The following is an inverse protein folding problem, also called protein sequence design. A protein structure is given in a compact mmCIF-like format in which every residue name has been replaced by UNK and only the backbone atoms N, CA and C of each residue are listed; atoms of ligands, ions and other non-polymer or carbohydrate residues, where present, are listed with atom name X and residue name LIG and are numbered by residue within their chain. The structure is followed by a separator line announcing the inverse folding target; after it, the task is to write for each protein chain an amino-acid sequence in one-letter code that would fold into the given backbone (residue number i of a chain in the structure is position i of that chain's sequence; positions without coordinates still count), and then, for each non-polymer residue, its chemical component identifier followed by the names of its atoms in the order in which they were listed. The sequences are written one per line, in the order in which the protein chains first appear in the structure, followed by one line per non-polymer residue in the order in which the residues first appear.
data_IF_103441977309
#
_entry.id   IF_103441977309
#
_cell.length_a   1.000
_cell.length_b   1.000
_cell.length_c   1.000
_cell.angle_alpha   90.00
_cell.angle_beta   90.00
_cell.angle_gamma   90.00
#
_symmetry.space_group_name_H-M   'P 1'
#
loop_
_entity.id
_entity.type
_entity.pdbx_description
1 polymer ?
#
# COMPACT_ATOMS: atom_id res chain seq x y z
N UNK A 1 -28.77 -8.42 -3.38
CA UNK A 1 -27.10 -8.55 -3.27
C UNK A 1 -26.33 -9.07 -2.13
N UNK A 2 -25.20 -8.71 -2.68
CA UNK A 2 -24.35 -8.95 -1.24
C UNK A 2 -23.05 -7.50 -1.03
N UNK A 3 -23.73 -6.90 0.30
CA UNK A 3 -22.28 -6.03 0.64
C UNK A 3 -21.60 -6.94 0.95
N UNK A 4 -19.92 -5.98 1.73
CA UNK A 4 -18.92 -6.23 2.63
C UNK A 4 -18.54 -5.37 2.82
N UNK A 5 -18.30 -5.07 4.08
CA UNK A 5 -17.86 -3.80 4.93
C UNK A 5 -16.26 -4.17 5.34
N UNK A 6 -15.21 -3.53 4.67
CA UNK A 6 -13.87 -4.27 5.47
C UNK A 6 -13.16 -3.45 5.95
N UNK A 7 -13.53 -2.71 6.87
CA UNK A 7 -12.42 -1.55 7.98
C UNK A 7 -10.97 -2.32 8.55
N UNK A 8 -10.53 -1.50 7.82
CA UNK A 8 -8.64 -1.82 8.34
C UNK A 8 -8.23 -0.63 8.14
N UNK A 9 -7.04 -0.45 9.46
CA UNK A 9 -5.76 0.60 9.05
C UNK A 9 -4.63 0.29 8.76
N UNK A 10 -4.46 1.28 7.62
CA UNK A 10 -2.97 0.73 6.78
C UNK A 10 -3.27 2.14 5.83
N UNK A 11 -3.22 1.45 4.24
CA UNK A 11 -2.25 1.99 2.91
C UNK A 11 -2.80 1.30 1.84
N UNK A 12 -2.76 2.01 0.86
CA UNK A 12 -3.44 1.15 -0.56
C UNK A 12 -1.88 1.55 -1.35
N UNK A 13 -1.65 0.62 -2.13
CA UNK A 13 -0.55 0.11 -2.94
C UNK A 13 -0.87 -0.21 -4.62
N UNK A 14 0.08 0.07 -5.34
CA UNK A 14 -0.60 -0.57 -6.97
C UNK A 14 -0.20 -1.79 -6.71
N UNK A 15 -1.22 -2.97 -6.60
CA UNK A 15 -0.91 -4.40 -7.14
C UNK A 15 0.11 -5.13 -7.76
N UNK A 16 0.28 -4.46 -8.94
CA UNK A 16 2.07 -4.57 -9.49
C UNK A 16 3.16 -4.19 -8.65
N UNK A 17 3.22 -3.34 -8.28
CA UNK A 17 4.48 -2.76 -7.43
C UNK A 17 4.31 -3.64 -5.95
N UNK A 18 3.42 -3.99 -5.65
CA UNK A 18 3.43 -5.18 -4.08
C UNK A 18 3.85 -6.68 -4.74
N UNK A 19 3.27 -6.81 -5.72
CA UNK A 19 3.56 -8.58 -6.66
C UNK A 19 5.48 -7.92 -6.24
N UNK A 20 5.94 -7.33 -7.33
CA UNK A 20 7.01 -6.70 -7.93
C UNK A 20 8.07 -6.77 -6.71
N UNK A 21 7.39 -6.44 -5.62
CA UNK A 21 8.34 -6.49 -4.06
C UNK A 21 8.08 -7.68 -3.20
N UNK A 22 6.94 -8.45 -3.83
CA UNK A 22 7.09 -9.54 -2.70
C UNK A 22 8.36 -10.55 -3.46
N UNK A 23 8.22 -10.86 -4.40
CA UNK A 23 9.50 -11.29 -5.44
C UNK A 23 10.85 -10.79 -5.05
N UNK A 24 10.96 -9.81 -5.46
CA UNK A 24 12.17 -8.91 -4.82
C UNK A 24 12.70 -9.14 -3.50
N UNK A 25 11.64 -9.28 -2.50
CA UNK A 25 12.07 -9.53 -1.23
C UNK A 25 12.39 -11.09 -1.24
N UNK A 26 12.14 -12.29 -1.85
CA UNK A 26 12.73 -13.37 -1.71
C UNK A 26 14.21 -13.10 -1.98
N UNK A 27 14.61 -12.42 -2.55
CA UNK A 27 16.00 -12.29 -3.09
C UNK A 27 17.18 -11.36 -1.99
N UNK A 28 16.43 -10.60 -1.08
CA UNK A 28 17.07 -9.96 -0.54
C UNK A 28 16.68 -10.26 0.80
N UNK A 29 15.89 -10.72 1.49
CA UNK A 29 15.39 -11.51 2.87
C UNK A 29 16.54 -11.79 3.22
N UNK A 30 17.97 -13.05 3.61
CA UNK A 30 18.46 -13.14 3.55
C UNK A 30 19.75 -12.03 4.04
N UNK A 31 20.05 -10.88 3.24
CA UNK A 31 20.96 -10.01 3.75
C UNK A 31 20.36 -9.29 4.70
N UNK A 32 19.05 -8.60 4.04
CA UNK A 32 18.34 -7.52 5.70
C UNK A 32 18.35 -8.68 6.85
N UNK A 33 18.10 -9.41 6.37
CA UNK A 33 17.82 -10.44 8.00
C UNK A 33 19.49 -10.14 8.34
N UNK A 34 20.09 -10.87 7.73
CA UNK A 34 22.35 -10.71 8.37
C UNK A 34 22.22 -9.05 8.53
N UNK A 35 22.12 -8.34 8.36
CA UNK A 35 21.96 -6.82 8.70
C UNK A 35 21.50 -6.68 9.68
N UNK A 36 20.03 -7.08 10.12
CA UNK A 36 19.13 -6.82 11.39
C UNK A 36 19.68 -7.59 12.41
N UNK A 37 20.87 -8.75 12.08
CA UNK A 37 21.06 -9.15 13.01
C UNK A 37 22.71 -8.61 13.83
N UNK A 38 23.18 -8.00 12.81
CA UNK A 38 24.69 -7.41 12.65
C UNK A 38 24.28 -5.90 13.56
N UNK A 39 23.18 -5.36 13.38
CA UNK A 39 22.94 -4.38 14.05
C UNK A 39 22.66 -4.73 15.79
N UNK A 40 21.52 -5.87 15.88
CA UNK A 40 20.75 -6.62 17.13
C UNK A 40 22.54 -6.57 17.83
N UNK A 41 23.21 -7.41 17.76
CA UNK A 41 24.84 -7.62 17.92
C UNK A 41 25.50 -6.38 18.04
N UNK A 42 25.48 -5.20 17.79
CA UNK A 42 26.16 -4.37 17.80
C UNK A 42 25.76 -3.07 18.68
N UNK A 43 24.29 -2.85 18.58
CA UNK A 43 23.83 -2.81 20.18
C UNK A 43 23.62 -3.47 21.10
N UNK A 44 23.71 -4.68 21.40
CA UNK A 44 24.26 -5.74 22.36
C UNK A 44 25.88 -5.95 23.03
N UNK A 45 26.41 -4.53 22.12
CA UNK A 45 27.97 -4.53 22.49
C UNK A 45 28.85 -6.00 21.85
N UNK A 46 28.13 -7.41 21.24
CA UNK A 46 28.58 -8.64 21.60
C UNK A 46 29.27 -8.73 19.94
N UNK A 47 29.59 -8.14 19.20
CA UNK A 47 30.12 -7.65 17.76
C UNK A 47 31.78 -7.75 18.59
N UNK A 48 32.20 -8.67 17.70
CA UNK A 48 33.86 -9.09 18.45
C UNK A 48 34.86 -7.89 17.57
N UNK A 49 35.21 -6.69 17.85
CA UNK A 49 35.73 -5.65 16.92
C UNK A 49 37.14 -6.45 17.15
N UNK A 50 37.54 -6.79 15.93
CA UNK A 50 39.24 -7.21 15.26
C UNK A 50 39.75 -6.05 15.58
N UNK A 51 41.37 -5.70 15.85
CA UNK A 51 42.26 -4.64 15.77
C UNK A 51 42.32 -4.39 14.23
N UNK A 52 41.79 -4.41 13.66
CA UNK A 52 41.43 -3.98 12.08
C UNK A 52 41.07 -2.77 11.78
N UNK A 53 41.76 -1.68 11.18
CA UNK A 53 41.14 -0.41 10.79
C UNK A 53 39.06 -0.43 10.13
N UNK A 54 38.79 -1.44 9.65
CA UNK A 54 37.63 -1.86 9.28
C UNK A 54 36.61 -2.23 9.89
N UNK A 55 36.45 -2.13 10.94
CA UNK A 55 35.35 -2.90 11.63
C UNK A 55 34.30 -2.95 11.36
N UNK A 56 33.47 -4.01 10.87
CA UNK A 56 32.13 -3.53 11.49
C UNK A 56 30.97 -2.80 12.22
N UNK A 57 31.70 -2.91 13.44
CA UNK A 57 30.99 -2.36 14.84
C UNK A 57 31.58 -1.19 14.56
N UNK A 58 32.30 -0.40 13.86
CA UNK A 58 32.57 0.97 13.80
C UNK A 58 31.68 1.35 12.72
N UNK A 59 30.83 0.64 11.76
CA UNK A 59 29.59 1.53 11.14
C UNK A 59 28.64 2.15 11.41
N UNK A 60 28.34 3.31 10.74
CA UNK A 60 27.32 4.00 11.76
C UNK A 60 25.77 3.39 10.95
N UNK A 61 25.03 3.66 12.14
CA UNK A 61 23.76 2.97 11.54
C UNK A 61 22.94 3.88 10.47
N UNK A 62 23.46 4.36 10.32
CA UNK A 62 22.59 5.44 8.90
C UNK A 62 23.87 5.21 7.98
N UNK A 63 24.75 4.27 7.95
CA UNK A 63 25.22 3.53 6.75
C UNK A 63 24.78 1.91 6.83
N UNK A 64 24.47 1.34 7.90
CA UNK A 64 23.55 0.20 7.59
C UNK A 64 21.67 0.51 6.97
N UNK A 65 21.54 1.47 7.51
CA UNK A 65 20.09 2.12 6.43
C UNK A 65 20.10 2.46 5.29
N UNK A 66 20.90 2.92 4.47
CA UNK A 66 21.47 3.18 3.50
C UNK A 66 21.60 1.80 2.82
N UNK A 67 22.60 0.93 2.93
CA UNK A 67 22.63 -0.38 2.27
C UNK A 67 21.73 -1.07 2.45
N UNK A 68 20.26 -1.14 3.56
CA UNK A 68 18.93 -1.68 3.08
C UNK A 68 18.27 -1.22 1.98
N UNK A 69 18.06 0.23 2.48
CA UNK A 69 17.38 1.13 0.94
C UNK A 69 17.76 0.56 -0.33
N UNK A 70 19.28 0.35 -0.75
CA UNK A 70 20.16 0.30 -1.54
C UNK A 70 19.79 -1.25 -1.94
N UNK A 71 20.02 -2.07 -1.21
CA UNK A 71 18.86 -3.45 -1.83
C UNK A 71 18.22 -3.67 -1.95
N UNK A 72 17.42 -2.91 -1.41
CA UNK A 72 15.95 -2.98 -1.60
C UNK A 72 15.46 -2.38 -3.05
N UNK A 73 15.81 -1.59 -2.90
CA UNK A 73 15.80 -0.40 -4.30
C UNK A 73 16.35 -1.45 -5.76
N UNK A 74 17.31 -1.84 -5.32
CA UNK A 74 18.00 -2.45 -6.82
C UNK A 74 17.61 -4.06 -6.92
N UNK A 75 17.15 -4.55 -6.09
CA UNK A 75 16.39 -5.76 -5.86
C UNK A 75 14.66 -5.86 -7.03
N UNK A 76 14.09 -4.72 -6.39
CA UNK A 76 12.73 -4.34 -7.23
C UNK A 76 12.85 -4.00 -8.86
N UNK A 77 13.81 -3.14 -8.69
CA UNK A 77 14.36 -2.56 -10.00
C UNK A 77 14.75 -3.74 -11.21
N UNK A 78 15.46 -4.59 -9.98
CA UNK A 78 15.64 -5.48 -11.13
C UNK A 78 14.05 -6.56 -11.47
N UNK A 79 13.30 -6.77 -10.75
CA UNK A 79 12.26 -8.07 -10.73
C UNK A 79 10.98 -7.05 -11.62
N UNK A 80 11.36 -5.49 -11.79
CA UNK A 80 10.46 -4.57 -12.55
C UNK A 80 11.06 -4.87 -14.03
N UNK A 81 12.61 -4.58 -14.11
CA UNK A 81 12.88 -4.96 -15.59
C UNK A 81 12.79 -6.43 -16.30
N UNK A 82 12.53 -7.56 -15.08
CA UNK A 82 12.20 -8.75 -15.54
C UNK A 82 11.05 -8.83 -16.22
N UNK A 83 9.79 -8.00 -14.85
CA UNK A 83 8.51 -8.29 -15.30
C UNK A 83 8.28 -7.50 -16.79
N UNK A 84 8.64 -6.14 -16.93
CA UNK A 84 8.53 -5.61 -17.98
C UNK A 84 9.15 -6.11 -19.60
N UNK A 85 10.67 -6.61 -18.88
CA UNK A 85 11.03 -7.15 -20.63
C UNK A 85 10.11 -8.52 -21.12
N UNK A 86 9.45 -9.35 -20.36
CA UNK A 86 8.72 -10.41 -20.41
C UNK A 86 7.55 -9.69 -21.71
N UNK A 87 6.89 -8.56 -21.33
CA UNK A 87 5.87 -8.05 -22.00
C UNK A 87 6.50 -6.60 -22.78
N UNK A 88 7.83 -6.36 -23.17
CA UNK A 88 8.37 -5.80 -24.03
C UNK A 88 8.85 -6.39 -25.20
N UNK A 89 9.52 -7.74 -24.81
CA UNK A 89 10.23 -8.50 -26.05
C UNK A 89 10.15 -9.91 -25.65
N UNK A 90 9.16 -10.28 -26.10
CA UNK A 90 8.70 -12.17 -25.71
C UNK A 90 9.81 -12.52 -26.53
N UNK A 91 10.02 -14.10 -25.93
CA UNK A 91 11.03 -14.49 -26.36
C UNK A 91 11.20 -14.93 -27.92
N UNK A 92 9.74 -14.92 -28.53
CA UNK A 92 9.37 -15.73 -30.03
C UNK A 92 8.47 -14.33 -30.75
N UNK A 93 8.82 -13.08 -30.35
CA UNK A 93 8.42 -11.82 -31.02
C UNK A 93 9.26 -11.66 -32.29
N UNK A 94 10.91 -11.90 -32.13
CA UNK A 94 11.56 -11.29 -32.86
C UNK A 94 12.05 -9.86 -33.01
N UNK A 95 11.83 -9.23 -31.91
CA UNK A 95 12.00 -7.92 -31.67
C UNK A 95 13.12 -8.12 -30.34
N UNK A 96 14.82 -7.73 -30.39
CA UNK A 96 15.41 -7.18 -29.66
C UNK A 96 15.60 -6.36 -28.81
N UNK A 97 15.06 -5.96 -27.76
CA UNK A 97 15.09 -4.93 -26.86
C UNK A 97 16.38 -4.68 -26.92
N UNK A 98 17.18 -3.24 -26.96
CA UNK A 98 18.17 -2.48 -26.06
C UNK A 98 18.69 -3.11 -25.52
N UNK A 99 19.99 -3.17 -25.95
CA UNK A 99 20.77 -4.03 -24.72
C UNK A 99 21.05 -2.68 -23.59
N UNK A 100 21.23 -2.82 -22.25
CA UNK A 100 21.01 -1.77 -21.58
C UNK A 100 20.91 -1.23 -21.16
N UNK A 101 19.13 -0.51 -21.72
CA UNK A 101 18.15 -0.10 -20.93
C UNK A 101 17.60 -0.65 -19.74
N UNK A 102 16.87 -0.46 -19.18
CA UNK A 102 16.29 -0.92 -18.20
C UNK A 102 14.92 -0.23 -18.48
N UNK A 103 13.80 -1.43 -17.78
CA UNK A 103 12.58 -0.83 -17.76
C UNK A 103 12.02 -0.77 -16.78
N UNK A 104 11.02 -0.40 -16.64
CA UNK A 104 10.42 -0.20 -15.21
C UNK A 104 8.76 0.12 -15.22
N UNK A 105 7.52 -0.09 -14.38
CA UNK A 105 6.34 -0.32 -13.99
C UNK A 105 6.10 0.93 -15.07
N UNK A 106 6.71 2.30 -14.94
CA UNK A 106 5.71 3.40 -15.83
C UNK A 106 6.26 2.97 -17.32
N UNK A 107 7.50 2.92 -17.47
CA UNK A 107 7.48 2.25 -19.31
C UNK A 107 6.42 1.18 -19.19
N UNK A 108 5.93 0.02 -18.97
CA UNK A 108 4.56 -0.55 -18.91
C UNK A 108 3.31 0.14 -19.48
N UNK A 109 3.21 1.32 -18.30
CA UNK A 109 2.16 1.59 -18.49
C UNK A 109 2.02 2.98 -19.58
N UNK A 110 2.96 3.00 -19.73
CA UNK A 110 3.22 4.28 -21.37
C UNK A 110 3.27 3.44 -22.18
N UNK A 111 3.32 1.89 -22.13
CA UNK A 111 3.91 1.15 -24.17
C UNK A 111 2.54 0.51 -24.32
N UNK A 112 1.93 1.17 -25.10
CA UNK A 112 0.39 0.09 -25.63
C UNK A 112 0.88 -1.06 -25.90
N UNK A 113 2.01 -1.49 -27.03
CA UNK A 113 2.17 -3.10 -26.86
C UNK A 113 2.39 -3.85 -26.25
N UNK A 114 3.14 -3.15 -24.47
CA UNK A 114 3.02 -3.94 -23.25
C UNK A 114 2.09 -4.38 -23.01
N UNK A 115 1.42 -3.03 -23.17
CA UNK A 115 -0.93 -3.51 -22.38
C UNK A 115 -0.68 -4.82 -23.26
N UNK A 116 -0.97 -4.10 -24.47
CA UNK A 116 -1.58 -5.38 -25.45
C UNK A 116 -1.03 -6.83 -25.20
N UNK A 117 0.07 -7.00 -25.30
CA UNK A 117 0.87 -8.50 -24.74
C UNK A 117 0.78 -8.95 -23.46
N UNK A 118 0.01 -8.20 -22.36
CA UNK A 118 0.10 -8.54 -21.24
C UNK A 118 -1.60 -8.67 -21.33
N UNK A 119 -2.50 -8.27 -21.69
CA UNK A 119 -3.81 -8.42 -21.97
C UNK A 119 -4.10 -9.82 -22.65
N UNK A 120 -3.29 -10.00 -24.10
CA UNK A 120 -3.36 -11.02 -24.59
C UNK A 120 -2.67 -12.61 -24.05
N UNK A 121 -1.98 -12.77 -23.13
CA UNK A 121 -1.21 -13.29 -22.15
C UNK A 121 -2.25 -13.83 -20.67
N UNK A 122 -3.66 -12.88 -20.91
CA UNK A 122 -4.93 -13.20 -19.88
C UNK A 122 -4.79 -12.00 -18.40
N UNK A 123 -3.52 -11.13 -19.19
CA UNK A 123 -3.48 -9.73 -18.05
C UNK A 123 -2.94 -10.16 -16.49
N UNK A 124 -3.57 -9.85 -15.66
CA UNK A 124 -3.31 -9.84 -14.23
C UNK A 124 -3.64 -11.18 -14.36
N UNK A 125 -4.81 -12.21 -15.30
CA UNK A 125 -5.24 -13.71 -14.94
C UNK A 125 -4.05 -14.20 -15.28
N UNK A 126 -3.36 -14.02 -16.36
CA UNK A 126 -1.98 -15.19 -16.46
C UNK A 126 -1.10 -14.72 -15.10
N UNK A 127 -1.05 -13.83 -14.45
CA UNK A 127 -0.08 -13.69 -12.89
C UNK A 127 -1.30 -14.33 -11.96
N UNK A 128 -1.93 -14.89 -12.69
CA UNK A 128 -3.58 -15.28 -11.12
C UNK A 128 -3.46 -16.64 -11.31
N UNK A 129 -3.19 -18.03 -12.60
CA UNK A 129 -2.77 -19.38 -11.96
C UNK A 129 -2.14 -19.91 -11.58
N UNK A 130 -0.88 -18.73 -10.66
CA UNK A 130 -0.14 -18.70 -9.69
C UNK A 130 -0.64 -18.08 -8.52
N UNK A 131 -1.71 -17.51 -8.89
CA UNK A 131 -2.67 -16.93 -7.28
C UNK A 131 -2.23 -17.55 -6.12
N UNK A 132 -2.93 -18.51 -5.84
CA UNK A 132 -2.34 -19.19 -4.64
C UNK A 132 -0.77 -18.92 -4.25
N UNK A 133 0.37 -18.70 -4.99
CA UNK A 133 1.29 -18.85 -4.58
C UNK A 133 1.96 -17.27 -4.64
N UNK A 134 1.34 -16.77 -5.63
CA UNK A 134 1.95 -15.03 -5.23
C UNK A 134 1.38 -14.76 -4.41
N UNK A 135 -0.43 -15.17 -4.22
CA UNK A 135 -0.53 -14.60 -2.40
C UNK A 135 0.31 -14.94 -1.35
N UNK A 136 0.28 -16.11 -1.21
CA UNK A 136 1.19 -16.59 0.04
C UNK A 136 2.38 -16.13 -0.18
N UNK A 137 3.40 -15.76 -1.37
CA UNK A 137 4.38 -14.43 -1.24
C UNK A 137 3.98 -13.62 -0.70
N UNK A 138 3.03 -12.47 -1.29
CA UNK A 138 2.89 -11.25 -0.67
C UNK A 138 2.24 -11.66 0.82
N UNK A 139 1.56 -12.53 1.19
CA UNK A 139 1.70 -12.76 2.81
C UNK A 139 2.46 -13.20 3.24
N UNK A 140 3.44 -13.66 3.15
CA UNK A 140 4.85 -14.29 3.46
C UNK A 140 5.43 -12.71 3.75
N UNK A 141 5.74 -12.24 2.76
CA UNK A 141 6.31 -10.71 2.75
C UNK A 141 5.88 -9.58 3.56
N UNK A 142 4.61 -9.72 3.54
CA UNK A 142 4.14 -8.61 4.49
C UNK A 142 4.24 -9.17 6.47
N UNK A 143 4.01 -10.47 6.28
CA UNK A 143 3.89 -10.92 7.29
C UNK A 143 5.77 -10.86 7.87
N UNK A 144 6.80 -10.52 7.75
CA UNK A 144 7.74 -10.32 8.00
C UNK A 144 8.21 -9.00 8.12
N UNK A 145 7.20 -8.23 7.89
CA UNK A 145 6.59 -6.64 8.48
C UNK A 145 5.49 -6.30 9.88
N UNK A 146 4.75 -7.68 9.44
CA UNK A 146 3.82 -7.96 10.48
C UNK A 146 3.00 -7.22 10.41
N UNK A 147 2.67 -7.08 9.04
CA UNK A 147 1.57 -6.62 7.93
C UNK A 147 0.47 -7.75 7.24
N UNK A 148 -0.36 -7.16 6.82
CA UNK A 148 -1.31 -8.47 6.37
C UNK A 148 -2.02 -7.54 4.93
N UNK A 149 -2.34 -8.49 4.17
CA UNK A 149 -3.34 -8.10 3.08
C UNK A 149 -4.84 -7.17 4.09
N UNK A 150 -5.54 -6.51 3.63
CA UNK A 150 -7.00 -6.20 3.63
C UNK A 150 -7.78 -7.21 3.59
N UNK A 151 -7.68 -7.93 1.83
CA UNK A 151 -8.65 -8.51 1.71
C UNK A 151 -7.71 -9.65 0.60
N UNK A 152 -7.99 -10.41 0.00
CA UNK A 152 -7.96 -11.48 -0.85
C UNK A 152 -7.68 -11.07 -2.60
N UNK A 153 -8.21 -9.44 -2.89
CA UNK A 153 -8.33 -9.05 -3.97
C UNK A 153 -8.07 -8.19 -4.29
N UNK A 154 -7.19 -7.94 -5.64
CA UNK A 154 -7.36 -6.62 -5.94
C UNK A 154 -8.68 -5.41 -6.02
N UNK A 155 -8.34 -4.32 -5.82
CA UNK A 155 -9.49 -3.37 -6.15
C UNK A 155 -9.21 -2.83 -7.54
N UNK A 156 -10.12 -3.03 -8.41
CA UNK A 156 -10.46 -2.42 -9.73
C UNK A 156 -10.98 -1.88 -10.28
N UNK A 157 -11.01 -0.92 -11.34
CA UNK A 157 -11.74 0.14 -11.70
C UNK A 157 -12.17 0.11 -12.93
N UNK A 158 -11.64 -1.42 -13.58
CA UNK A 158 -12.58 -1.89 -14.80
C UNK A 158 -13.05 -3.22 -14.25
N UNK A 159 -14.54 -3.73 -14.52
CA UNK A 159 -15.62 -4.38 -14.92
C UNK A 159 -14.84 -5.85 -14.43
N UNK A 160 -13.65 -6.12 -15.00
CA UNK A 160 -12.41 -7.13 -15.15
C UNK A 160 -11.29 -6.76 -14.10
N UNK A 161 -10.66 -7.87 -13.57
CA UNK A 161 -9.10 -7.27 -12.85
C UNK A 161 -8.38 -7.54 -14.42
N UNK A 162 -8.43 -7.51 -15.12
CA UNK A 162 -7.27 -8.53 -15.69
C UNK A 162 -6.34 -7.28 -16.95
N UNK A 163 -6.80 -6.21 -17.25
CA UNK A 163 -6.37 -5.05 -17.79
C UNK A 163 -5.77 -3.42 -16.33
N UNK A 164 -6.42 -4.03 -16.03
CA UNK A 164 -5.87 -2.85 -14.65
C UNK A 164 -4.96 -2.72 -13.79
N UNK A 165 -4.17 -1.90 -14.75
CA UNK A 165 -2.52 -2.11 -14.53
C UNK A 165 -2.16 -0.65 -13.07
N UNK A 166 -3.45 -0.33 -13.19
CA UNK A 166 -3.45 0.76 -12.11
C UNK A 166 -4.51 -0.06 -10.63
N UNK A 167 -4.85 -0.94 -10.78
CA UNK A 167 -5.09 -1.94 -9.61
C UNK A 167 -4.80 -1.63 -8.06
N UNK A 168 -5.53 -1.16 -6.87
CA UNK A 168 -5.01 -0.88 -6.20
C UNK A 168 -4.75 -2.26 -4.79
N UNK A 169 -3.77 -2.77 -3.79
CA UNK A 169 -4.00 -3.59 -3.00
C UNK A 169 -4.17 -2.93 -1.77
N UNK A 170 -4.76 -3.17 -0.90
CA UNK A 170 -4.64 -2.89 0.66
C UNK A 170 -4.19 -3.63 1.45
N UNK A 171 -3.21 -2.55 2.15
CA UNK A 171 -1.67 -3.17 3.13
C UNK A 171 -2.79 -2.62 4.39
N UNK A 172 -2.60 -3.85 5.52
CA UNK A 172 -3.33 -3.60 7.03
C UNK A 172 -2.30 -3.73 8.08
N UNK A 173 -2.84 -3.17 9.13
CA UNK A 173 -2.59 -4.20 10.47
C UNK A 173 -3.35 -5.56 10.71
N UNK A 174 -2.99 -6.64 10.71
CA UNK A 174 -3.69 -7.39 10.93
C UNK A 174 -4.22 -7.23 12.54
N UNK A 175 -6.10 -7.05 12.29
CA UNK A 175 -6.67 -7.07 13.33
C UNK A 175 -7.45 -7.93 13.76
N UNK A 176 -6.95 -8.38 15.26
CA UNK A 176 -7.64 -9.50 16.00
C UNK A 176 -8.97 -9.36 16.40
N UNK A 177 -9.79 -10.21 15.87
CA UNK A 177 -11.33 -9.88 15.99
C UNK A 177 -11.17 -11.32 17.39
N UNK A 178 -11.99 -10.98 18.14
CA UNK A 178 -12.38 -12.28 19.60
C UNK A 178 -13.11 -12.82 18.69
N UNK A 179 -12.46 -14.39 19.08
CA UNK A 179 -13.26 -15.78 18.66
C UNK A 179 -12.87 -16.22 17.22
N UNK A 180 -11.47 -15.22 16.53
CA UNK A 180 -11.28 -16.17 15.17
C UNK A 180 -10.01 -15.99 14.49
N UNK A 181 -8.64 -17.29 14.13
CA UNK A 181 -8.18 -16.53 13.05
C UNK A 181 -8.72 -15.95 11.93
N UNK A 182 -9.17 -14.87 11.83
CA UNK A 182 -9.51 -14.23 10.66
C UNK A 182 -7.61 -13.50 10.29
N UNK A 183 -7.20 -13.77 9.03
CA UNK A 183 -6.28 -13.43 8.30
C UNK A 183 -6.30 -12.39 7.47
N UNK A 184 -7.68 -11.95 7.17
CA UNK A 184 -7.96 -10.47 6.60
C UNK A 184 -8.81 -9.79 7.88
N UNK A 185 -8.82 -8.56 8.30
CA UNK A 185 -9.90 -7.72 8.94
C UNK A 185 -11.39 -7.72 7.82
N UNK A 186 -12.36 -8.63 7.98
CA UNK A 186 -13.43 -8.65 7.03
C UNK A 186 -14.48 -9.11 8.00
N UNK A 187 -15.89 -8.03 7.58
CA UNK A 187 -17.17 -7.86 8.12
C UNK A 187 -18.02 -8.16 7.37
N UNK A 188 -18.78 -9.51 7.18
CA UNK A 188 -19.72 -9.71 6.37
C UNK A 188 -20.85 -8.96 6.63
N UNK A 189 -21.05 -8.03 5.53
CA UNK A 189 -22.35 -7.35 5.91
C UNK A 189 -23.66 -7.92 5.15
N UNK A 190 -24.33 -8.91 5.86
CA UNK A 190 -25.49 -9.73 5.63
C UNK A 190 -26.33 -8.81 4.86
N UNK A 191 -27.25 -8.34 4.13
CA UNK A 191 -28.54 -8.13 3.62
C UNK A 191 -29.63 -9.32 4.33
N UNK A 192 -29.92 -8.36 5.44
CA UNK A 192 -31.13 -9.37 5.64
C UNK A 192 -32.75 -8.60 5.06
N UNK A 193 -33.56 -9.33 4.41
CA UNK A 193 -34.52 -8.72 3.48
C UNK A 193 -35.69 -8.71 4.49
N UNK A 194 -35.29 -7.47 5.37
CA UNK A 194 -36.32 -6.66 6.36
C UNK A 194 -36.16 -4.99 5.72
N UNK A 195 -37.48 -4.50 5.35
CA UNK A 195 -37.63 -3.08 4.70
C UNK A 195 -37.44 -2.55 6.10
N UNK A 196 -36.02 -1.72 6.36
CA UNK A 196 -35.09 -0.53 6.68
C UNK A 196 -34.13 -0.22 6.65
N UNK A 197 -33.53 0.74 7.44
CA UNK A 197 -32.16 1.15 6.90
C UNK A 197 -31.24 0.52 8.14
N UNK A 198 -30.36 -0.60 8.15
CA UNK A 198 -29.58 -1.46 8.25
C UNK A 198 -28.39 -0.75 9.16
N UNK A 199 -28.18 -0.28 10.68
CA UNK A 199 -27.01 0.14 10.81
C UNK A 199 -25.94 -1.00 11.77
N UNK A 200 -25.42 -1.36 10.98
CA UNK A 200 -23.87 -2.15 11.89
C UNK A 200 -23.50 -1.28 12.70
N UNK A 201 -23.52 -0.92 14.01
CA UNK A 201 -22.48 -0.62 15.02
C UNK A 201 -21.34 -1.15 15.38
N UNK A 202 -20.19 -1.11 14.88
CA UNK A 202 -18.75 -1.56 14.88
C UNK A 202 -18.01 -0.54 16.26
N UNK A 203 -17.68 -1.39 17.35
CA UNK A 203 -17.36 -0.73 18.47
C UNK A 203 -15.80 -1.52 18.36
N UNK A 204 -14.72 -0.56 18.18
CA UNK A 204 -12.92 -0.88 18.43
C UNK A 204 -12.98 -0.70 19.94
N UNK A 205 -12.18 -1.82 20.02
CA UNK A 205 -11.70 -1.35 22.20
C UNK A 205 -10.28 -0.18 21.93
N UNK A 206 -10.89 0.46 23.00
CA UNK A 206 -10.00 1.70 22.89
C UNK A 206 -8.43 1.40 22.97
N UNK A 207 -8.20 0.12 23.53
CA UNK A 207 -6.95 -0.49 23.34
C UNK A 207 -6.07 -0.50 21.87
N UNK A 208 -7.39 -1.17 21.13
CA UNK A 208 -6.79 -1.68 19.88
C UNK A 208 -6.60 -0.10 19.09
N UNK A 209 -6.83 1.41 19.32
CA UNK A 209 -6.58 2.41 18.80
C UNK A 209 -5.60 2.81 19.24
N UNK A 210 -4.72 2.68 20.66
CA UNK A 210 -3.89 2.88 21.48
C UNK A 210 -2.37 2.34 20.31
N UNK A 211 -2.99 0.85 20.30
CA UNK A 211 -2.47 -0.37 19.56
C UNK A 211 -1.86 0.68 18.10
N UNK A 212 -2.58 0.68 17.55
CA UNK A 212 -2.40 1.14 15.86
C UNK A 212 -1.65 2.11 15.83
N UNK A 213 -1.32 2.95 16.77
CA UNK A 213 -0.70 4.41 16.54
C UNK A 213 0.66 3.65 16.96
N UNK A 214 0.91 2.71 17.58
CA UNK A 214 2.46 2.38 17.97
C UNK A 214 2.72 1.20 16.88
N UNK A 215 2.09 0.82 15.92
CA UNK A 215 2.29 0.08 15.15
C UNK A 215 2.42 0.31 13.51
N UNK A 216 2.75 1.86 13.39
CA UNK A 216 2.90 2.72 12.51
C UNK A 216 4.59 2.55 12.04
N UNK A 217 5.00 2.16 13.10
CA UNK A 217 6.55 1.86 12.73
C UNK A 217 7.07 0.81 11.59
N UNK A 218 5.73 -0.34 11.41
CA UNK A 218 5.82 -1.12 10.53
C UNK A 218 5.75 -1.29 9.42
N UNK A 219 4.91 0.11 8.90
CA UNK A 219 4.26 1.05 7.43
C UNK A 219 5.95 1.09 7.61
N UNK A 220 6.37 2.02 8.33
CA UNK A 220 7.87 2.57 7.90
C UNK A 220 8.82 1.79 7.70
N UNK A 221 9.30 0.62 8.14
CA UNK A 221 9.94 -0.08 8.19
C UNK A 221 9.92 -0.77 6.85
N UNK A 222 8.43 -1.05 6.37
CA UNK A 222 8.09 -1.68 4.84
C UNK A 222 8.52 -0.58 3.93
N UNK A 223 8.39 0.83 3.98
CA UNK A 223 8.40 1.72 3.20
C UNK A 223 10.19 2.48 3.05
N UNK A 224 10.50 2.28 3.84
CA UNK A 224 11.98 2.70 4.07
C UNK A 224 13.19 1.43 3.19
N UNK A 225 12.60 -0.04 3.23
CA UNK A 225 13.09 -1.30 2.49
C UNK A 225 12.78 -1.04 1.22
N UNK A 226 11.61 -1.26 0.71
CA UNK A 226 10.97 -0.99 -0.42
C UNK A 226 10.09 0.76 -1.01
N UNK A 227 10.50 1.56 -2.19
CA UNK A 227 9.44 2.19 -2.48
C UNK A 227 8.28 1.52 -3.22
N UNK A 228 7.39 1.53 -2.60
CA UNK A 228 6.08 1.27 -3.29
C UNK A 228 5.74 2.07 -3.98
N UNK A 229 4.72 1.88 -5.06
CA UNK A 229 3.81 2.94 -5.42
C UNK A 229 2.51 2.86 -4.83
N UNK A 230 1.58 4.07 -4.55
CA UNK A 230 1.09 4.33 -3.82
C UNK A 230 -0.24 4.26 -5.15
N UNK A 231 -0.94 3.92 -4.54
CA UNK A 231 -2.66 3.51 -5.53
C UNK A 231 -3.30 5.06 -5.30
N UNK A 232 -4.08 5.33 -6.02
CA UNK A 232 -4.55 6.96 -5.95
C UNK A 232 -6.46 6.36 -5.80
N UNK A 233 -6.67 5.70 -4.52
CA UNK A 233 -7.88 5.35 -4.55
C UNK A 233 -9.05 6.28 -4.49
N UNK A 234 -8.86 7.60 -4.97
CA UNK A 234 -9.91 8.50 -5.28
C UNK A 234 -10.88 7.90 -7.01
N UNK A 235 -9.78 7.80 -7.76
CA UNK A 235 -10.04 6.78 -9.08
C UNK A 235 -10.88 5.45 -8.83
N UNK A 236 -10.81 5.09 -7.90
CA UNK A 236 -11.90 3.80 -7.36
C UNK A 236 -13.08 4.31 -6.97
N UNK A 237 -14.46 4.89 -7.16
CA UNK A 237 -15.34 5.02 -6.42
C UNK A 237 -15.35 4.00 -5.73
N UNK A 238 -16.15 4.75 -4.60
CA UNK A 238 -16.11 3.32 -3.62
C UNK A 238 -17.95 3.64 -4.23
N UNK A 239 -19.03 2.21 -4.36
CA UNK A 239 -20.30 2.41 -3.66
C UNK A 239 -20.31 2.78 -2.73
N UNK A 240 -20.45 4.24 -2.40
CA UNK A 240 -20.92 4.54 -1.70
C UNK A 240 -22.45 4.53 -1.59
N UNK A 241 -23.20 3.91 -1.29
CA UNK A 241 -24.72 3.72 -1.47
C UNK A 241 -25.36 5.30 -1.44
N UNK A 242 -26.23 5.48 -2.50
CA UNK A 242 -26.70 7.00 -2.78
C UNK A 242 -27.67 7.26 -1.85
N UNK A 243 -26.84 7.61 -0.23
CA UNK A 243 -28.35 8.49 1.09
C UNK A 243 -28.31 9.44 0.05
N UNK A 244 -29.69 9.12 -0.65
CA UNK A 244 -30.20 10.24 -0.87
C UNK A 244 -30.81 11.19 0.40
N UNK A 245 -30.54 11.55 1.71
CA UNK A 245 -30.03 11.82 2.70
C UNK A 245 -29.11 11.75 2.87
N UNK A 246 -28.24 13.45 2.71
CA UNK A 246 -27.16 13.47 3.27
C UNK A 246 -27.85 14.14 4.44
N UNK A 247 -27.74 13.28 5.54
CA UNK A 247 -27.05 14.05 6.93
C UNK A 247 -26.10 14.41 7.21
N UNK A 248 -26.30 15.95 6.68
CA UNK A 248 -24.82 16.79 6.77
C UNK A 248 -24.36 17.09 8.13
N UNK A 249 -22.94 16.54 7.58
CA UNK A 249 -22.34 16.78 8.53
C UNK A 249 -22.51 18.45 8.99
N UNK A 250 -22.38 19.39 8.08
CA UNK A 250 -22.66 20.72 8.37
C UNK A 250 -23.82 21.30 8.88
N UNK A 251 -24.74 20.49 8.77
CA UNK A 251 -26.34 20.94 10.12
C UNK A 251 -25.87 20.26 11.26
N UNK A 252 -25.19 18.98 11.23
CA UNK A 252 -25.05 18.62 13.13
C UNK A 252 -23.27 19.47 13.59
N UNK A 253 -22.66 20.08 12.46
CA UNK A 253 -21.48 21.47 12.86
C UNK A 253 -22.23 22.65 13.11
N UNK A 254 -23.49 22.97 12.43
CA UNK A 254 -24.01 24.06 13.01
C UNK A 254 -24.98 23.69 13.75
N UNK A 255 -25.51 22.86 14.73
CA UNK A 255 -26.18 22.73 15.71
C UNK A 255 -25.17 22.71 16.99
N UNK A 256 -24.12 22.04 16.61
CA UNK A 256 -23.20 22.35 17.49
C UNK A 256 -22.45 23.63 18.07
N UNK A 257 -22.42 24.63 16.43
CA UNK A 257 -21.76 25.84 17.18
C UNK A 257 -22.80 26.97 17.29
N UNK A 258 -24.40 26.41 16.86
CA UNK A 258 -25.17 27.42 17.46
C UNK A 258 -25.24 27.69 18.95
N UNK A 259 -24.77 26.02 19.33
CA UNK A 259 -24.63 26.04 21.02
C UNK A 259 -23.21 26.89 21.38
N UNK A 260 -22.22 27.78 21.05
CA UNK A 260 -21.42 28.11 21.20
C UNK A 260 -20.93 29.73 20.24
N UNK A 261 -22.08 30.56 19.88
CA UNK A 261 -21.90 31.54 19.30
C UNK A 261 -22.74 32.61 20.06
N UNK A 262 -22.90 32.55 21.18
CA UNK A 262 -23.45 33.97 21.92
C UNK A 262 -22.11 35.11 23.04
N UNK A 263 -20.67 33.97 22.85
CA UNK A 263 -19.64 35.22 22.53
C UNK A 263 -18.62 35.32 22.24
N UNK A 264 -18.02 36.46 22.11
CA UNK A 264 -16.97 36.67 21.21
C UNK A 264 -17.12 37.25 19.39
N UNK A 265 -17.62 38.44 19.10
CA UNK A 265 -17.19 38.94 17.73
C UNK A 265 -16.03 39.81 17.99
N UNK A 266 -15.87 39.98 16.51
CA UNK A 266 -14.30 41.51 15.97
C UNK A 266 -13.23 40.60 16.17
N UNK A 267 -12.47 40.75 15.08
CA UNK A 267 -12.36 41.63 14.36
C UNK A 267 -11.39 41.16 12.92
N UNK A 268 -11.46 41.98 11.70
CA UNK A 268 -10.94 41.39 10.85
C UNK A 268 -9.65 42.55 10.41
N UNK A 269 -8.75 41.57 9.43
CA UNK A 269 -7.95 42.31 8.75
C UNK A 269 -6.93 41.55 7.54
N UNK A 270 -7.42 42.05 6.14
CA UNK A 270 -6.51 41.81 5.14
C UNK A 270 -4.92 41.54 5.02
N UNK A 271 -4.43 40.67 4.77
CA UNK A 271 -3.19 41.24 3.95
C UNK A 271 -2.47 40.25 2.48
N UNK A 272 -2.35 40.80 2.08
CA UNK A 272 -1.20 40.33 0.37
C UNK A 272 -0.45 39.23 0.67
N UNK A 273 -0.51 38.82 -0.20
CA UNK A 273 0.38 37.74 -1.16
C UNK A 273 1.85 37.99 -1.96
N UNK A 274 2.70 37.68 -1.57
CA UNK A 274 3.92 37.68 -2.74
C UNK A 274 4.17 36.02 -3.29
N UNK A 275 5.03 36.17 -4.36
CA UNK A 275 5.14 34.99 -5.68
C UNK A 275 6.48 34.80 -5.89
N UNK A 276 6.80 33.73 -5.10
CA UNK A 276 8.54 33.37 -5.71
C UNK A 276 8.26 31.92 -6.19
N UNK A 277 9.15 32.05 -7.49
CA UNK A 277 9.73 31.23 -8.39
C UNK A 277 10.88 30.66 -8.16
N UNK A 278 10.71 28.80 -8.15
CA UNK A 278 12.35 28.25 -7.65
C UNK A 278 11.88 26.62 -8.62
N UNK A 279 12.95 26.74 -9.30
CA UNK A 279 12.97 25.65 -10.53
C UNK A 279 13.47 24.34 -9.54
N UNK A 280 12.90 23.28 -9.24
CA UNK A 280 12.88 22.16 -8.26
C UNK A 280 13.03 20.58 -9.59
N UNK A 281 13.99 20.12 -9.22
CA UNK A 281 14.34 18.88 -10.53
C UNK A 281 13.18 17.96 -10.38
N UNK A 282 12.28 17.39 -10.91
CA UNK A 282 10.89 16.51 -11.15
C UNK A 282 11.55 15.50 -11.02
N UNK A 283 11.47 14.90 -9.26
CA UNK A 283 11.08 13.38 -9.11
C UNK A 283 9.84 13.37 -8.65
N UNK A 284 8.85 13.04 -9.08
CA UNK A 284 7.29 12.85 -9.08
C UNK A 284 7.30 12.86 -7.28
N UNK A 285 7.03 13.76 -6.24
CA UNK A 285 6.66 13.64 -5.39
C UNK A 285 5.36 12.90 -4.77
N UNK A 286 4.94 12.22 -4.78
CA UNK A 286 3.73 11.45 -4.17
C UNK A 286 3.54 12.31 -2.88
N UNK A 287 2.76 13.05 -2.63
CA UNK A 287 2.81 13.47 -1.30
C UNK A 287 2.98 12.43 -0.21
N UNK A 288 3.78 12.85 0.83
CA UNK A 288 4.17 12.08 2.10
C UNK A 288 3.35 11.64 2.84
N UNK A 289 1.74 12.57 2.67
CA UNK A 289 0.57 11.98 3.36
C UNK A 289 0.24 10.58 3.07
N UNK A 290 -0.08 9.94 2.00
CA UNK A 290 -0.22 9.09 1.41
C UNK A 290 0.31 7.52 1.61
N UNK A 291 1.78 7.85 2.35
CA UNK A 291 2.27 7.16 2.69
C UNK A 291 1.94 6.53 4.36
N UNK A 292 1.07 7.67 5.11
CA UNK A 292 0.90 7.29 6.40
C UNK A 292 -0.21 6.19 6.63
N UNK A 293 -0.55 5.26 7.49
CA UNK A 293 -1.45 4.59 7.59
C UNK A 293 -3.03 5.32 8.08
N UNK A 294 -4.01 4.81 7.90
CA UNK A 294 -4.81 5.63 8.36
C UNK A 294 -6.19 4.66 8.04
N UNK A 295 -7.77 4.81 9.07
CA UNK A 295 -8.85 4.56 8.98
C UNK A 295 -9.11 4.02 7.53
N UNK A 296 -9.29 3.41 6.83
CA UNK A 296 -9.93 3.11 5.73
C UNK A 296 -11.22 2.02 6.26
N UNK A 297 -12.31 2.41 5.51
CA UNK A 297 -13.92 1.94 5.67
C UNK A 297 -13.97 1.51 3.74
N UNK A 298 -13.98 0.21 3.44
CA UNK A 298 -14.19 -0.07 1.85
C UNK A 298 -15.16 -0.92 2.19
N UNK A 299 -16.02 -0.72 1.25
CA UNK A 299 -17.40 -1.65 0.61
C UNK A 299 -17.05 -2.16 -0.70
N UNK A 300 -17.41 -3.16 -1.08
CA UNK A 300 -17.66 -4.15 -1.40
C UNK A 300 -18.74 -5.01 -2.14
N UNK A 301 -19.59 -4.51 -2.94
CA UNK A 301 -20.98 -5.20 -3.61
C UNK A 301 -21.05 -6.71 -4.66
N UNK A 302 -21.29 -7.41 -4.27
CA UNK A 302 -21.21 -8.47 -5.13
C UNK A 302 -22.41 -8.92 -5.50
N UNK A 303 -22.91 -8.95 -7.12
CA UNK A 303 -23.56 -9.30 -7.60
C UNK A 303 -23.58 -11.01 -7.63
N UNK A 304 -24.96 -11.45 -7.16
CA UNK A 304 -25.11 -12.69 -7.49
C UNK A 304 -25.52 -13.44 -8.05
N UNK A 305 -24.72 -13.83 -9.33
CA UNK A 305 -25.34 -14.63 -11.02
C UNK A 305 -25.87 -16.08 -10.22
#
# INVERSE_FOLDING_TARGET
MSCTATPFFGVFVKATSLVLTADAWRTVRPAVLALDLLESRQRGGTLASSSSVTSFASLPPEVLQVVREQLGAIALANQEDSFVRNFHCPPNSGWRCPRGRRYTTTHFEECDRCCEWFEDDGGFQSLWPQLTLTFQRVEAFLGDFGLCLAQTSAYTTEGFLFGDSAAAAGIALPLHLEGGSLKHPRLPVYEHYGEGEQHEVFSFSPELLDQLSKHGYRFRRLFALFPLEMADISVYKPYLPSCDKSLSLEAAVKEAAEVKQEETEKSDTEEAKPRATTMASQVPNAPTTLREPRWIVWMTTYDSW
#
